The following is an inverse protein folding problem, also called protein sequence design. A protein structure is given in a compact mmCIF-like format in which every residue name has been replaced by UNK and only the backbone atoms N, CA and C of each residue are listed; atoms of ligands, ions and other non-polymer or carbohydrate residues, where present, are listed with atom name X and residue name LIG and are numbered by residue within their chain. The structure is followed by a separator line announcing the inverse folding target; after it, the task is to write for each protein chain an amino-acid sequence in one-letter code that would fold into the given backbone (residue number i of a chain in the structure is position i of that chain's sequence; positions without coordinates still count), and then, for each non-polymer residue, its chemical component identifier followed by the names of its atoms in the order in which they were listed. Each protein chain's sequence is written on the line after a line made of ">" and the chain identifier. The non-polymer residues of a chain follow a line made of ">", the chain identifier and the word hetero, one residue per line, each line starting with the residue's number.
data_IF_874813509533
#
_entry.id   IF_874813509533
#
_cell.length_a   1.000
_cell.length_b   1.000
_cell.length_c   1.000
_cell.angle_alpha   90.00
_cell.angle_beta   90.00
_cell.angle_gamma   90.00
#
_symmetry.space_group_name_H-M   'P 1'
#
loop_
_entity.id
_entity.type
_entity.pdbx_description
1 polymer ?
#
# COMPACT_ATOMS: atom_id res chain seq x y z
N UNK A 1 0.22 10.76 -2.10
CA UNK A 1 -0.03 9.23 -2.52
C UNK A 1 -1.10 9.14 -1.69
N UNK A 2 -2.35 9.10 -1.88
CA UNK A 2 -3.92 9.11 -1.47
C UNK A 2 -3.85 7.85 -1.18
N UNK A 3 -3.91 7.01 -0.03
CA UNK A 3 -4.18 5.61 0.10
C UNK A 3 -5.21 5.31 1.11
N UNK A 4 -6.22 4.70 0.52
CA UNK A 4 -7.33 4.17 1.33
C UNK A 4 -7.18 2.99 2.34
N UNK A 5 -7.52 3.56 3.97
CA UNK A 5 -7.14 3.12 4.61
C UNK A 5 -8.91 1.85 4.52
N UNK A 6 -8.57 0.20 4.92
CA UNK A 6 -9.82 -0.34 5.15
C UNK A 6 -9.53 -0.59 6.48
N UNK A 7 -10.39 -0.63 7.23
CA UNK A 7 -10.20 -0.89 8.87
C UNK A 7 -9.82 -2.08 9.56
N UNK A 8 -9.05 -2.11 10.35
CA UNK A 8 -8.69 -3.24 11.31
C UNK A 8 -8.51 -4.55 10.84
N UNK A 9 -7.90 -4.80 9.16
CA UNK A 9 -7.79 -5.76 8.59
C UNK A 9 -6.40 -6.30 8.34
N UNK A 10 -5.85 -5.48 8.86
CA UNK A 10 -3.82 -5.14 8.42
C UNK A 10 -3.86 -5.36 6.60
N UNK A 11 -4.52 -4.44 5.93
CA UNK A 11 -4.70 -4.46 4.67
C UNK A 11 -4.69 -3.27 4.10
N UNK A 12 -3.69 -2.92 3.33
CA UNK A 12 -3.34 -1.60 2.88
C UNK A 12 -3.80 -1.56 1.10
N UNK A 13 -4.63 -0.63 1.10
CA UNK A 13 -5.25 -0.47 -0.46
C UNK A 13 -4.60 0.90 -0.92
N UNK A 14 -3.93 0.97 -2.02
CA UNK A 14 -3.75 1.92 -3.41
C UNK A 14 -4.46 1.50 -4.48
N UNK A 15 -4.60 3.12 -5.00
CA UNK A 15 -4.88 2.97 -6.10
C UNK A 15 -3.96 2.50 -7.47
N UNK A 16 -4.31 1.39 -8.62
CA UNK A 16 -3.54 1.13 -9.26
C UNK A 16 -3.70 1.67 -10.61
N UNK A 17 -2.67 2.39 -11.33
CA UNK A 17 -3.11 3.05 -12.28
C UNK A 17 -2.65 2.53 -13.53
N UNK A 18 -0.69 2.47 -13.56
CA UNK A 18 0.29 1.87 -14.36
C UNK A 18 0.72 0.25 -13.60
N UNK A 19 1.65 0.14 -12.64
CA UNK A 19 1.74 -1.05 -11.95
C UNK A 19 1.82 -2.07 -12.96
N UNK A 20 2.30 -2.06 -14.36
CA UNK A 20 2.55 -3.12 -14.88
C UNK A 20 3.23 -4.22 -14.76
N UNK A 21 4.81 -3.75 -14.50
CA UNK A 21 5.80 -4.00 -13.92
C UNK A 21 5.93 -4.89 -12.57
N UNK A 22 5.32 -3.85 -11.90
CA UNK A 22 5.00 -4.01 -10.31
C UNK A 22 4.01 -5.20 -10.75
N UNK A 23 2.60 -5.69 -11.36
CA UNK A 23 1.94 -6.87 -11.33
C UNK A 23 2.59 -7.79 -11.58
N UNK A 24 3.27 -7.80 -12.60
CA UNK A 24 4.24 -9.25 -13.25
C UNK A 24 5.38 -9.32 -12.56
N UNK A 25 5.71 -8.61 -11.86
CA UNK A 25 6.81 -9.33 -10.42
C UNK A 25 6.03 -9.86 -8.92
N UNK A 26 4.67 -8.94 -8.69
CA UNK A 26 4.14 -9.35 -7.85
C UNK A 26 3.73 -11.32 -7.67
N UNK A 27 3.21 -11.12 -9.34
CA UNK A 27 3.13 -12.94 -9.80
C UNK A 27 4.14 -13.68 -9.66
N UNK A 28 4.92 -13.62 -9.47
CA UNK A 28 6.34 -14.12 -9.76
C UNK A 28 7.21 -14.68 -7.86
N UNK A 29 6.95 -13.03 -7.09
CA UNK A 29 6.93 -13.33 -5.81
C UNK A 29 6.15 -11.84 -5.20
N UNK A 30 5.24 -12.37 -4.68
CA UNK A 30 4.85 -11.31 -4.28
C UNK A 30 5.23 -11.08 -2.36
N UNK A 31 6.19 -10.88 -1.88
CA UNK A 31 6.56 -10.02 -1.13
C UNK A 31 6.58 -8.74 -1.58
N UNK A 32 6.70 -8.17 -0.91
CA UNK A 32 6.96 -6.47 -0.83
C UNK A 32 7.42 -5.79 0.55
N UNK A 33 8.01 -4.45 0.49
CA UNK A 33 8.09 -3.59 1.22
C UNK A 33 7.81 -2.63 0.77
N UNK A 34 7.17 -1.56 1.79
CA UNK A 34 6.42 -0.50 1.58
C UNK A 34 7.01 0.47 3.04
N UNK A 35 7.90 1.76 2.33
CA UNK A 35 8.00 2.67 3.43
C UNK A 35 7.01 3.93 3.31
N UNK A 36 7.06 4.38 4.71
CA UNK A 36 6.11 5.70 4.79
C UNK A 36 6.58 6.66 5.63
N UNK A 37 7.33 7.94 5.17
CA UNK A 37 7.41 8.80 6.24
C UNK A 37 6.89 10.14 5.84
N UNK A 38 7.23 10.80 7.25
CA UNK A 38 6.81 11.98 7.17
C UNK A 38 7.32 12.71 8.08
N UNK A 39 7.87 14.40 7.51
CA UNK A 39 8.51 15.21 8.95
C UNK A 39 7.85 16.05 9.39
N UNK A 40 6.31 15.54 9.47
CA UNK A 40 5.51 16.29 10.27
C UNK A 40 5.00 15.57 11.41
N UNK A 41 5.44 14.49 10.91
CA UNK A 41 5.35 12.99 12.02
C UNK A 41 6.65 13.29 12.94
N UNK A 42 5.92 13.16 14.44
CA UNK A 42 7.05 13.83 15.37
C UNK A 42 7.81 12.16 15.67
N UNK A 43 9.25 11.95 15.46
CA UNK A 43 10.30 10.75 15.47
C UNK A 43 10.82 10.97 16.84
N UNK A 44 11.39 9.85 17.27
CA UNK A 44 12.45 9.59 18.33
C UNK A 44 13.03 10.38 18.89
N UNK A 45 13.97 11.00 17.88
CA UNK A 45 15.19 12.28 17.93
C UNK A 45 14.57 13.51 17.53
N UNK A 46 13.52 13.45 16.51
CA UNK A 46 13.35 14.87 16.79
C UNK A 46 12.06 15.10 15.41
N UNK A 47 11.46 16.38 14.62
CA UNK A 47 10.49 16.07 13.44
C UNK A 47 11.30 15.13 12.43
N UNK A 48 10.21 14.07 12.13
CA UNK A 48 10.23 12.69 11.08
C UNK A 48 10.07 11.43 11.53
N UNK A 49 9.10 10.83 11.26
CA UNK A 49 9.33 9.36 11.54
C UNK A 49 9.14 8.70 9.86
N UNK A 50 9.70 7.60 10.14
CA UNK A 50 9.27 6.58 9.35
C UNK A 50 9.05 4.88 9.47
N UNK A 51 8.49 4.20 8.65
CA UNK A 51 8.28 3.07 9.41
C UNK A 51 8.74 2.11 7.32
N UNK A 52 9.28 0.94 7.80
CA UNK A 52 8.89 0.08 6.88
C UNK A 52 7.91 -0.91 7.18
N UNK A 53 7.17 -1.36 6.30
CA UNK A 53 5.96 -2.26 6.16
C UNK A 53 6.36 -3.56 5.25
N UNK A 54 6.73 -4.62 6.17
CA UNK A 54 6.77 -6.03 4.80
C UNK A 54 5.42 -6.87 4.88
N UNK A 55 5.12 -7.16 3.75
CA UNK A 55 3.86 -8.14 3.22
C UNK A 55 3.65 -8.79 2.15
N UNK A 56 2.56 -9.17 1.83
CA UNK A 56 2.09 -10.06 0.52
C UNK A 56 1.41 -8.37 -0.08
N UNK A 57 1.59 -8.83 -2.08
CA UNK A 57 1.45 -7.51 -2.46
C UNK A 57 0.67 -8.34 -3.71
N UNK A 58 -0.45 -7.78 -3.79
CA UNK A 58 -1.55 -7.75 -4.96
C UNK A 58 -2.29 -7.16 -5.88
N UNK A 59 -1.96 -6.99 -7.01
CA UNK A 59 -3.16 -6.21 -8.20
C UNK A 59 -4.42 -6.78 -8.10
N UNK A 60 -5.32 -6.31 -7.82
CA UNK A 60 -6.95 -6.67 -7.73
C UNK A 60 -7.72 -5.82 -9.09
N UNK A 61 -7.81 -6.24 -10.26
CA UNK A 61 -8.82 -5.74 -11.02
C UNK A 61 -10.25 -6.06 -11.23
N UNK A 62 -11.26 -6.58 -10.38
CA UNK A 62 -12.66 -6.80 -10.16
C UNK A 62 -12.36 -7.22 -8.72
N UNK A 63 -13.70 -6.88 -8.07
CA UNK A 63 -13.69 -7.22 -6.79
C UNK A 63 -14.33 -6.24 -6.11
N UNK A 64 -14.56 -6.54 -5.00
CA UNK A 64 -14.87 -5.35 -3.95
C UNK A 64 -14.10 -4.11 -3.57
N UNK A 65 -12.56 -4.20 -3.48
CA UNK A 65 -11.67 -3.49 -3.41
C UNK A 65 -11.01 -2.72 -4.17
N UNK A 66 -11.38 -3.28 -5.69
CA UNK A 66 -11.10 -2.69 -6.65
C UNK A 66 -12.45 -1.84 -7.16
N UNK A 67 -13.60 -2.07 -7.28
CA UNK A 67 -14.71 -1.35 -7.43
C UNK A 67 -14.37 -0.09 -6.28
N UNK A 68 -14.20 -0.67 -5.18
CA UNK A 68 -14.11 0.97 -4.17
C UNK A 68 -12.84 1.70 -4.13
N UNK A 69 -12.27 1.12 -5.18
CA UNK A 69 -10.98 2.46 -5.50
C UNK A 69 -11.28 3.25 -6.43
N UNK A 70 -11.88 2.52 -7.28
CA UNK A 70 -12.39 3.15 -9.06
C UNK A 70 -13.72 4.03 -8.71
N UNK A 71 -14.44 3.80 -7.88
CA UNK A 71 -15.55 4.87 -6.99
C UNK A 71 -14.80 6.05 -6.58
N UNK A 72 -13.32 6.21 -6.23
CA UNK A 72 -13.06 6.72 -5.64
C UNK A 72 -11.86 7.57 -6.49
N UNK A 73 -11.14 6.84 -7.32
CA UNK A 73 -10.10 7.09 -8.38
C UNK A 73 -10.48 7.08 -10.00
N UNK A 74 -11.19 7.57 -10.64
CA UNK A 74 -11.60 7.48 -11.59
C UNK A 74 -10.73 6.89 -12.86
N UNK A 75 -9.58 7.34 -12.71
CA UNK A 75 -8.13 6.93 -12.90
C UNK A 75 -7.83 5.58 -12.77
N UNK A 76 -8.10 5.15 -11.71
CA UNK A 76 -7.17 4.00 -11.32
C UNK A 76 -8.17 2.73 -12.24
N UNK A 77 -7.24 1.55 -12.72
CA UNK A 77 -7.52 0.18 -13.44
C UNK A 77 -7.70 -0.76 -12.34
N UNK A 78 -7.51 -0.64 -10.99
CA UNK A 78 -7.71 -1.44 -9.84
C UNK A 78 -7.22 -0.98 -8.95
N UNK A 79 -7.31 -1.94 -8.16
CA UNK A 79 -5.77 -1.90 -6.17
C UNK A 79 -5.07 -2.60 -6.09
N UNK A 80 -4.20 -2.02 -5.86
CA UNK A 80 -2.53 -2.87 -5.29
C UNK A 80 -3.06 -2.72 -3.70
N UNK A 81 -3.60 -4.01 -3.48
CA UNK A 81 -3.72 -4.68 -2.20
C UNK A 81 -2.31 -5.28 -1.69
N UNK A 82 -1.93 -4.89 0.04
CA UNK A 82 -0.96 -5.41 0.64
C UNK A 82 -1.67 -5.80 1.48
N UNK A 83 -1.59 -7.13 2.11
CA UNK A 83 -1.63 -7.65 3.22
C UNK A 83 -0.17 -7.34 4.27
N UNK A 84 -0.11 -6.61 5.11
CA UNK A 84 0.84 -6.58 6.03
C UNK A 84 1.19 -8.06 7.14
N UNK A 85 2.41 -8.25 7.05
CA UNK A 85 3.06 -8.90 7.72
C UNK A 85 3.67 -8.76 8.95
N UNK A 86 4.51 -7.42 8.67
CA UNK A 86 5.47 -6.74 9.47
C UNK A 86 5.37 -5.40 9.82
N UNK A 87 5.69 -4.68 10.82
CA UNK A 87 5.87 -3.07 11.22
C UNK A 87 7.38 -2.96 11.69
N UNK A 88 7.88 -1.73 10.95
CA UNK A 88 9.08 -1.48 12.12
C UNK A 88 9.09 0.12 12.18
N UNK A 89 9.42 0.54 12.99
CA UNK A 89 9.05 2.21 12.62
C UNK A 89 10.73 2.11 12.54
N UNK A 90 11.07 2.93 11.96
CA UNK A 90 12.57 3.95 11.39
C UNK A 90 12.38 5.41 10.96
N UNK A 91 13.45 5.72 12.06
CA UNK A 91 13.88 7.38 12.33
C UNK A 91 13.62 7.48 14.24
#
# INVERSE_FOLDING_TARGET
>A
MKALKTEDSGIIVIPAGFYNVTEDNLKKNNQVELLAASSKVQGTNGPGQGCSISGKGEIQTSGKLADMVKSKFSWARGALVITVEKVNTQL
#
